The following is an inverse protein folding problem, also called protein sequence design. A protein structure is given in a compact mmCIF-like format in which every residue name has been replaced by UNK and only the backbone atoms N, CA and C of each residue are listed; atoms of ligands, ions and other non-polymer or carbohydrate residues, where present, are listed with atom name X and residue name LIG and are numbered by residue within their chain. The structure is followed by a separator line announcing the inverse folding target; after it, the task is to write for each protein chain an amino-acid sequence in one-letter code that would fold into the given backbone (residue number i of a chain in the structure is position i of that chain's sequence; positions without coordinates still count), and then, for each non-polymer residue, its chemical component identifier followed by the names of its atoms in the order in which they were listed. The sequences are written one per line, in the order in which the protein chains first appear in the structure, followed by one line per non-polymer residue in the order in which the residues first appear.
data_IF_632257500324
#
_entry.id   IF_632257500324
#
_cell.length_a   1.000
_cell.length_b   1.000
_cell.length_c   1.000
_cell.angle_alpha   90.00
_cell.angle_beta   90.00
_cell.angle_gamma   90.00
#
_symmetry.space_group_name_H-M   'P 1'
#
loop_
_entity.id
_entity.type
_entity.pdbx_description
1 polymer ?
#
# COMPACT_ATOMS: atom_id res chain seq x y z
N UNK A 1 25.21 13.16 14.52
CA UNK A 1 25.64 11.92 14.11
C UNK A 1 25.19 12.11 12.62
N UNK A 2 23.70 12.89 12.35
CA UNK A 2 23.18 12.19 11.20
C UNK A 2 23.81 13.29 9.85
N UNK A 3 23.98 14.36 10.40
CA UNK A 3 25.06 15.29 9.19
C UNK A 3 26.47 14.58 8.63
N UNK A 4 27.08 13.76 9.69
CA UNK A 4 28.44 13.21 9.59
C UNK A 4 27.86 11.98 8.62
N UNK A 5 26.94 11.49 8.86
CA UNK A 5 26.25 9.78 8.32
C UNK A 5 26.02 10.09 6.98
N UNK A 6 25.42 11.18 6.25
CA UNK A 6 25.16 11.82 4.78
C UNK A 6 25.60 13.07 4.41
N UNK A 7 26.69 12.85 5.24
CA UNK A 7 28.33 13.85 4.91
C UNK A 7 27.63 15.25 4.18
N UNK A 8 26.64 16.06 5.01
CA UNK A 8 26.16 17.15 5.02
C UNK A 8 26.71 17.91 6.37
N UNK A 9 26.20 19.46 5.79
CA UNK A 9 26.38 20.55 6.91
C UNK A 9 25.54 20.39 8.23
N UNK A 10 25.56 20.63 9.03
CA UNK A 10 25.26 20.43 10.28
C UNK A 10 24.20 21.56 10.68
N UNK A 11 24.39 22.73 9.87
CA UNK A 11 23.31 24.36 10.12
C UNK A 11 21.84 23.40 8.77
N UNK A 12 22.25 22.41 7.66
CA UNK A 12 21.45 22.36 6.60
C UNK A 12 20.66 21.45 7.10
N UNK A 13 20.99 20.35 8.11
CA UNK A 13 20.39 19.40 8.69
C UNK A 13 19.58 19.26 9.81
N UNK A 14 19.77 20.46 10.30
CA UNK A 14 18.64 21.60 11.59
C UNK A 14 17.87 22.06 10.72
N UNK A 15 18.15 22.77 9.58
CA UNK A 15 16.68 23.20 9.16
C UNK A 15 15.98 22.05 8.40
N UNK A 16 16.85 21.30 7.95
CA UNK A 16 15.86 20.14 6.95
C UNK A 16 14.61 19.47 8.56
N UNK A 17 15.46 19.25 9.64
CA UNK A 17 15.12 18.05 10.91
C UNK A 17 13.80 18.88 10.88
N UNK A 18 14.03 20.51 11.39
CA UNK A 18 12.86 21.86 11.97
C UNK A 18 11.70 21.81 10.74
N UNK A 19 12.13 21.36 9.09
CA UNK A 19 10.97 21.62 8.22
C UNK A 19 10.33 20.33 8.50
N UNK A 20 10.98 18.75 8.37
CA UNK A 20 9.99 17.70 8.61
C UNK A 20 9.33 17.60 9.32
N UNK A 21 9.78 17.96 10.91
CA UNK A 21 8.96 17.87 12.20
C UNK A 21 7.61 19.02 11.92
N UNK A 22 7.98 20.08 11.61
CA UNK A 22 6.70 21.36 11.05
C UNK A 22 6.08 20.52 9.82
N UNK A 23 6.16 19.36 8.85
CA UNK A 23 4.92 18.54 8.17
C UNK A 23 4.55 17.77 8.63
N UNK A 24 4.93 17.38 10.01
CA UNK A 24 4.43 15.65 10.92
C UNK A 24 4.61 14.45 9.84
N UNK A 25 6.30 14.94 9.36
CA UNK A 25 6.88 13.71 8.86
C UNK A 25 7.89 13.01 9.95
N UNK A 26 7.89 13.79 10.62
CA UNK A 26 9.41 13.27 11.57
C UNK A 26 9.40 13.63 13.03
N UNK A 27 8.83 12.79 14.11
CA UNK A 27 9.08 13.57 15.52
C UNK A 27 10.30 13.09 15.99
N UNK A 28 10.43 14.13 17.06
CA UNK A 28 11.78 14.45 17.85
C UNK A 28 10.94 13.52 19.05
N UNK A 29 11.76 12.60 19.17
CA UNK A 29 11.74 11.58 20.93
C UNK A 29 12.61 12.21 21.79
N UNK A 30 14.05 12.43 21.34
CA UNK A 30 14.92 13.06 22.45
C UNK A 30 16.16 13.82 21.04
N UNK A 31 16.98 14.78 21.67
CA UNK A 31 17.89 15.53 21.10
C UNK A 31 18.50 14.89 20.57
N UNK A 32 18.34 13.98 20.07
CA UNK A 32 19.19 12.29 19.14
C UNK A 32 18.50 11.49 17.85
N UNK A 33 17.43 11.35 18.94
CA UNK A 33 16.37 10.42 18.58
C UNK A 33 15.18 11.20 17.52
N UNK A 34 15.03 10.55 16.76
CA UNK A 34 14.13 10.83 15.75
C UNK A 34 13.02 9.59 15.18
N UNK A 35 11.49 10.06 15.20
CA UNK A 35 10.47 8.61 14.38
C UNK A 35 9.70 9.06 13.45
N UNK A 36 10.02 8.21 12.17
CA UNK A 36 9.18 8.80 10.75
C UNK A 36 8.04 8.34 10.95
N UNK A 37 6.89 9.38 10.99
CA UNK A 37 5.44 8.77 11.47
C UNK A 37 4.90 8.27 10.19
N UNK A 38 5.12 8.13 9.00
CA UNK A 38 4.32 7.08 8.09
C UNK A 38 5.46 6.04 7.45
N UNK A 39 6.50 6.06 8.16
CA UNK A 39 7.10 4.77 7.90
C UNK A 39 6.58 3.46 8.13
N UNK A 40 5.67 3.04 9.45
CA UNK A 40 5.32 1.82 9.78
C UNK A 40 4.05 2.09 8.79
N UNK A 41 2.90 2.73 8.55
CA UNK A 41 1.94 2.94 8.05
C UNK A 41 2.39 2.26 6.43
N UNK A 42 3.46 2.96 5.85
CA UNK A 42 3.83 2.22 4.50
C UNK A 42 4.39 1.17 4.68
N UNK A 43 5.01 0.52 5.66
CA UNK A 43 5.52 -0.89 5.23
C UNK A 43 4.31 -1.71 5.44
N UNK A 44 4.24 -2.66 4.65
CA UNK A 44 3.57 -4.09 4.59
C UNK A 44 2.50 -3.22 3.78
N UNK A 45 2.19 -2.35 3.44
CA UNK A 45 1.20 -1.55 2.05
C UNK A 45 1.44 -2.11 0.99
N UNK A 46 0.08 -2.52 0.46
CA UNK A 46 0.81 -2.45 -1.31
C UNK A 46 0.43 -1.89 -2.26
N UNK A 47 1.58 -1.07 -2.72
CA UNK A 47 1.32 -0.08 -3.50
C UNK A 47 0.51 -0.54 -4.76
N UNK A 48 0.10 0.61 -5.52
CA UNK A 48 -1.00 0.79 -6.39
C UNK A 48 -0.53 -0.55 -8.04
N UNK A 49 0.73 -0.58 -8.42
CA UNK A 49 1.12 -1.51 -8.82
C UNK A 49 0.64 -2.84 -8.95
N UNK A 50 1.04 -3.11 -7.27
CA UNK A 50 0.97 -4.63 -6.96
C UNK A 50 -0.81 -4.76 -6.93
N UNK A 51 -1.16 -3.91 -6.14
CA UNK A 51 -3.01 -4.33 -6.11
C UNK A 51 -3.54 -4.34 -7.47
N UNK A 52 -2.40 -3.98 -8.68
CA UNK A 52 -3.18 -3.37 -9.78
C UNK A 52 -3.21 -5.41 -10.57
N UNK A 53 -1.92 -5.61 -10.28
CA UNK A 53 -1.30 -6.97 -10.72
C UNK A 53 -1.69 -8.15 -9.55
N UNK A 54 -2.41 -7.59 -8.43
CA UNK A 54 -3.21 -8.79 -7.86
C UNK A 54 -4.59 -9.36 -8.17
N UNK A 55 -5.84 -7.99 -8.57
CA UNK A 55 -6.87 -7.72 -8.98
C UNK A 55 -6.93 -8.35 -10.71
N UNK A 56 -5.73 -8.20 -11.28
CA UNK A 56 -5.83 -8.62 -12.58
C UNK A 56 -5.78 -10.24 -12.86
N UNK A 57 -4.55 -10.55 -11.64
CA UNK A 57 -4.68 -12.47 -11.47
C UNK A 57 -6.22 -12.87 -11.19
N UNK A 58 -6.89 -12.18 -10.04
CA UNK A 58 -8.20 -12.78 -9.63
C UNK A 58 -9.03 -13.06 -10.94
N UNK A 59 -8.87 -11.33 -11.90
CA UNK A 59 -9.68 -11.44 -12.96
C UNK A 59 -9.05 -13.04 -13.76
N UNK A 60 -7.80 -13.30 -14.15
CA UNK A 60 -7.33 -14.27 -14.99
C UNK A 60 -8.31 -16.08 -14.66
N UNK A 61 -8.32 -16.11 -13.19
CA UNK A 61 -8.31 -17.21 -12.09
C UNK A 61 -10.12 -17.41 -12.85
N UNK A 62 -10.46 -16.88 -13.31
CA UNK A 62 -11.72 -16.57 -13.70
C UNK A 62 -11.67 -16.92 -15.38
N UNK A 63 -11.27 -16.64 -16.22
CA UNK A 63 -11.29 -17.12 -17.32
C UNK A 63 -11.28 -18.14 -17.74
N UNK A 64 -10.86 -19.24 -16.78
CA UNK A 64 -11.02 -20.97 -16.22
C UNK A 64 -12.57 -21.28 -16.44
N UNK A 65 -13.77 -20.49 -15.88
CA UNK A 65 -14.58 -20.87 -15.36
C UNK A 65 -16.03 -20.25 -16.59
N UNK A 66 -15.23 -20.57 -18.03
CA UNK A 66 -16.50 -20.59 -18.84
C UNK A 66 -17.72 -21.51 -18.80
N UNK A 67 -18.00 -22.34 -17.69
CA UNK A 67 -18.87 -22.92 -18.05
C UNK A 67 -19.59 -22.29 -15.93
N UNK A 68 -18.80 -22.13 -15.41
CA UNK A 68 -19.28 -21.88 -13.87
C UNK A 68 -20.49 -20.05 -13.96
N UNK A 69 -20.17 -19.15 -14.60
CA UNK A 69 -21.21 -18.38 -14.43
C UNK A 69 -22.56 -18.48 -15.86
N UNK A 70 -23.11 -19.79 -15.54
CA UNK A 70 -24.78 -19.37 -15.66
C UNK A 70 -25.29 -18.17 -14.68
N UNK A 71 -25.36 -17.49 -15.60
CA UNK A 71 -26.29 -16.44 -14.82
C UNK A 71 -27.78 -17.01 -13.67
N UNK A 72 -27.20 -15.42 -12.37
CA UNK A 72 -28.07 -15.30 -11.77
C UNK A 72 -29.89 -15.02 -11.83
N UNK A 73 -30.53 -15.99 -12.68
CA UNK A 73 -31.23 -16.15 -13.09
C UNK A 73 -32.30 -17.15 -12.95
N UNK A 74 -33.67 -17.12 -11.63
CA UNK A 74 -34.18 -18.53 -12.24
C UNK A 74 -34.56 -18.94 -12.82
N UNK A 75 -33.81 -20.29 -13.09
CA UNK A 75 -34.22 -21.04 -14.04
C UNK A 75 -35.02 -22.01 -13.25
N UNK A 76 -36.45 -22.02 -13.78
CA UNK A 76 -37.48 -22.55 -13.46
C UNK A 76 -36.89 -24.25 -13.80
N UNK A 77 -36.81 -25.01 -13.76
CA UNK A 77 -36.43 -26.57 -14.52
C UNK A 77 -37.80 -27.26 -14.29
N UNK A 78 -38.80 -27.19 -15.23
CA UNK A 78 -39.89 -28.50 -15.94
C UNK A 78 -39.04 -29.13 -16.19
N UNK A 79 -39.67 -30.09 -15.87
CA UNK A 79 -39.35 -31.78 -15.86
C UNK A 79 -40.47 -31.94 -16.45
N UNK A 80 -40.25 -32.15 -17.98
CA UNK A 80 -41.19 -33.43 -18.62
C UNK A 80 -40.38 -33.89 -19.37
N UNK A 81 -40.17 -35.64 -19.17
CA UNK A 81 -39.16 -36.09 -20.45
C UNK A 81 -40.66 -36.97 -20.64
N UNK A 82 -40.62 -37.20 -22.16
CA UNK A 82 -41.46 -37.78 -23.41
C UNK A 82 -40.37 -38.85 -23.83
#
# INVERSE_FOLDING_TARGET
EIALVIDENVEDIKITLIFLESKGLLTRNSDRDYFLEQVPEMVGSETASTRRSRKHRELQKLHCNTIATTCNGDIDIDKEIE
#
